data_IF_528094409804
#
_entry.id   IF_528094409804
#
_cell.length_a   1.000
_cell.length_b   1.000
_cell.length_c   1.000
_cell.angle_alpha   90.00
_cell.angle_beta   90.00
_cell.angle_gamma   90.00
#
_symmetry.space_group_name_H-M   'P 1'
#
loop_
_entity.id
_entity.type
_entity.pdbx_description
1 polymer ?
#
# COMPACT_ATOMS: atom_id res chain seq x y z
N UNK A 1 9.94 10.96 -41.35
CA UNK A 1 9.69 10.60 -40.02
C UNK A 1 10.59 11.27 -39.00
N UNK A 2 10.25 12.10 -38.14
CA UNK A 2 10.96 12.60 -37.51
C UNK A 2 12.12 11.75 -36.08
N UNK A 3 13.13 11.87 -35.92
CA UNK A 3 14.19 11.40 -35.55
C UNK A 3 13.40 11.25 -33.41
N UNK A 4 13.54 10.66 -32.60
CA UNK A 4 12.95 10.53 -31.41
C UNK A 4 13.00 11.97 -30.39
N UNK A 5 14.01 12.61 -30.74
CA UNK A 5 13.95 14.12 -30.33
C UNK A 5 12.69 14.60 -30.84
N UNK A 6 12.58 14.65 -32.09
CA UNK A 6 11.65 15.85 -32.66
C UNK A 6 10.21 15.15 -32.36
N UNK A 7 9.74 13.83 -32.12
CA UNK A 7 8.45 13.46 -31.77
C UNK A 7 8.66 13.64 -29.99
N UNK A 8 9.60 13.86 -29.18
CA UNK A 8 9.88 14.11 -27.85
C UNK A 8 9.39 15.54 -27.18
N UNK A 9 10.02 16.25 -28.54
CA UNK A 9 10.02 18.02 -28.45
C UNK A 9 8.59 18.11 -28.87
N UNK A 10 7.93 17.72 -29.83
CA UNK A 10 6.81 17.90 -30.48
C UNK A 10 5.70 17.57 -29.61
N UNK A 11 5.44 16.55 -28.51
CA UNK A 11 4.80 15.89 -27.82
C UNK A 11 4.86 16.64 -26.57
N UNK A 12 5.95 17.40 -25.87
CA UNK A 12 6.23 18.36 -24.99
C UNK A 12 5.56 19.45 -25.42
N UNK A 13 5.60 19.68 -26.83
CA UNK A 13 5.48 21.66 -26.56
C UNK A 13 3.77 21.35 -27.18
N UNK A 14 3.24 20.67 -27.44
CA UNK A 14 1.59 20.13 -27.65
C UNK A 14 1.23 20.04 -26.06
N UNK A 15 1.88 19.08 -25.31
CA UNK A 15 1.44 18.72 -23.95
C UNK A 15 1.19 20.14 -23.01
N UNK A 16 2.26 21.31 -23.09
CA UNK A 16 2.60 22.17 -22.45
C UNK A 16 1.40 23.46 -23.12
N UNK A 17 0.93 23.44 -24.25
CA UNK A 17 -0.05 24.06 -24.78
C UNK A 17 -1.45 23.31 -23.82
N UNK A 18 -1.82 22.08 -24.26
CA UNK A 18 -2.92 21.16 -23.43
C UNK A 18 -2.90 21.55 -22.11
N UNK A 19 -2.08 21.28 -21.30
CA UNK A 19 -1.68 21.55 -19.53
C UNK A 19 -2.54 23.03 -19.65
N UNK A 20 -1.71 24.23 -20.10
CA UNK A 20 -1.96 25.76 -20.39
C UNK A 20 -3.55 26.08 -20.16
N UNK A 21 -3.89 25.08 -21.50
CA UNK A 21 -5.66 24.87 -21.36
C UNK A 21 -6.70 24.31 -20.55
N UNK A 22 -6.00 23.60 -19.50
CA UNK A 22 -6.39 22.79 -18.68
C UNK A 22 -7.73 23.85 -17.69
N UNK A 23 -7.30 24.74 -17.10
CA UNK A 23 -8.23 25.48 -16.88
C UNK A 23 -9.29 25.84 -17.20
N UNK A 24 -9.24 25.93 -18.68
CA UNK A 24 -10.66 26.14 -19.39
C UNK A 24 -11.31 25.10 -20.07
N UNK A 25 -10.63 24.11 -19.47
CA UNK A 25 -11.70 22.49 -19.99
C UNK A 25 -12.21 22.13 -17.98
N UNK A 26 -12.17 22.71 -17.63
CA UNK A 26 -12.46 22.01 -16.10
C UNK A 26 -12.55 23.07 -15.41
N UNK A 27 -13.97 23.94 -14.86
CA UNK A 27 -14.06 24.89 -13.92
C UNK A 27 -13.64 24.60 -12.50
N UNK A 28 -13.48 23.65 -12.03
CA UNK A 28 -12.75 23.27 -10.70
C UNK A 28 -11.04 23.96 -10.84
N UNK A 29 -10.21 23.57 -12.04
CA UNK A 29 -9.45 24.23 -12.02
C UNK A 29 -8.81 25.84 -12.21
N UNK A 30 -9.86 25.87 -13.23
CA UNK A 30 -10.30 27.89 -13.34
C UNK A 30 -10.32 28.13 -12.06
N UNK A 31 -11.60 27.84 -10.86
CA UNK A 31 -11.27 28.33 -9.57
C UNK A 31 -10.38 28.29 -8.74
N UNK A 32 -9.72 27.63 -9.01
CA UNK A 32 -8.25 26.90 -8.13
C UNK A 32 -7.23 27.91 -8.36
N UNK A 33 -7.35 28.42 -9.97
CA UNK A 33 -5.95 29.35 -10.37
C UNK A 33 -4.52 27.98 -10.92
N UNK A 34 -4.93 26.68 -10.98
CA UNK A 34 -3.78 25.89 -11.08
C UNK A 34 -4.19 25.14 -12.35
N UNK A 35 -2.95 24.58 -12.56
CA UNK A 35 -3.15 23.46 -13.83
C UNK A 35 -3.14 21.81 -12.94
N UNK A 36 -3.60 20.89 -14.24
CA UNK A 36 -3.45 19.25 -13.70
C UNK A 36 -2.38 18.82 -13.76
N UNK A 37 -2.48 18.39 -12.16
CA UNK A 37 -1.35 17.93 -12.43
C UNK A 37 -0.65 16.89 -12.25
N UNK A 38 -1.65 16.12 -12.86
CA UNK A 38 -1.22 14.76 -13.60
C UNK A 38 -0.56 15.70 -14.72
N UNK A 39 -1.06 15.68 -15.59
CA UNK A 39 -0.59 16.77 -17.03
C UNK A 39 0.88 17.43 -16.65
N UNK A 40 1.32 18.49 -15.22
CA UNK A 40 1.91 18.54 -15.00
C UNK A 40 3.40 17.59 -14.99
N UNK A 41 2.55 16.59 -14.22
CA UNK A 41 3.68 15.07 -14.09
C UNK A 41 4.25 14.70 -15.60
N UNK A 42 3.20 14.34 -16.32
CA UNK A 42 3.49 13.75 -17.52
C UNK A 42 4.46 14.85 -18.38
N UNK A 43 4.24 16.15 -18.38
CA UNK A 43 4.89 17.23 -19.09
C UNK A 43 6.87 16.76 -18.60
N UNK A 44 7.00 16.82 -17.07
CA UNK A 44 8.14 16.75 -16.63
C UNK A 44 8.83 15.26 -17.07
N UNK A 45 8.07 13.92 -17.19
CA UNK A 45 8.22 12.56 -17.85
C UNK A 45 8.43 13.41 -19.20
N UNK A 46 8.10 13.89 -20.01
CA UNK A 46 9.20 14.36 -21.50
C UNK A 46 10.08 15.03 -21.08
N UNK A 47 10.08 15.89 -20.30
CA UNK A 47 11.49 16.88 -19.92
C UNK A 47 12.96 15.74 -19.62
N UNK A 48 12.23 14.81 -18.96
CA UNK A 48 13.03 13.86 -18.44
C UNK A 48 13.57 13.12 -19.38
N UNK A 49 12.91 12.55 -20.63
CA UNK A 49 13.22 12.07 -21.46
C UNK A 49 13.92 12.87 -22.70
N UNK A 50 13.79 13.45 -23.01
CA UNK A 50 14.90 15.03 -23.77
C UNK A 50 15.85 14.79 -23.19
N UNK A 51 16.40 15.24 -21.78
CA UNK A 51 17.25 14.88 -21.18
C UNK A 51 18.29 13.81 -21.61
N UNK A 52 17.43 12.83 -21.40
CA UNK A 52 18.44 11.49 -21.50
C UNK A 52 18.54 11.33 -22.83
N UNK A 53 17.53 11.75 -24.02
CA UNK A 53 17.99 11.54 -25.02
C UNK A 53 18.70 12.64 -26.63
N UNK A 54 18.84 13.75 -26.11
CA UNK A 54 19.36 14.90 -26.63
C UNK A 54 20.60 15.84 -25.30
N UNK A 55 20.13 15.34 -24.55
CA UNK A 55 20.97 16.42 -23.17
C UNK A 55 20.60 17.83 -23.09
N UNK A 56 19.46 17.93 -23.17
CA UNK A 56 18.17 18.78 -23.17
C UNK A 56 18.66 19.26 -21.51
N UNK A 57 18.58 20.60 -20.95
CA UNK A 57 18.54 20.62 -19.22
C UNK A 57 16.79 20.05 -19.07
N UNK A 58 17.16 19.53 -17.99
CA UNK A 58 15.85 19.95 -16.67
C UNK A 58 15.69 21.25 -16.17
N UNK A 59 13.75 20.91 -16.51
CA UNK A 59 13.79 22.58 -15.90
C UNK A 59 13.88 22.87 -14.26
N UNK A 60 14.46 23.64 -14.35
CA UNK A 60 14.18 23.95 -13.32
C UNK A 60 13.54 24.41 -11.53
N UNK A 61 13.35 23.62 -10.85
CA UNK A 61 12.31 23.43 -9.59
C UNK A 61 12.15 24.96 -9.49
N UNK A 62 10.88 25.19 -9.48
CA UNK A 62 10.44 26.58 -9.36
C UNK A 62 11.11 27.34 -7.88
N UNK A 63 11.55 28.52 -8.22
CA UNK A 63 12.37 29.00 -6.65
C UNK A 63 10.94 29.83 -6.06
N UNK A 64 10.77 29.55 -4.93
CA UNK A 64 9.58 30.08 -4.20
C UNK A 64 8.97 28.82 -3.47
N UNK A 65 8.44 29.22 -2.22
CA UNK A 65 7.56 28.83 -1.81
C UNK A 65 5.98 27.94 -2.61
N UNK A 66 5.72 27.33 -3.47
CA UNK A 66 4.68 26.90 -4.16
C UNK A 66 4.01 27.73 -3.21
N UNK A 67 2.88 28.71 -3.81
CA UNK A 67 1.75 29.25 -3.46
C UNK A 67 0.69 28.28 -3.23
N UNK A 68 0.40 27.78 -1.90
CA UNK A 68 -0.39 26.82 -1.41
C UNK A 68 -1.44 26.91 -1.96
N UNK A 69 -2.42 26.43 -2.92
CA UNK A 69 -3.68 26.81 -2.83
C UNK A 69 -3.73 26.93 -1.87
N UNK A 70 -5.13 28.32 -1.79
CA UNK A 70 -5.46 29.01 -0.02
C UNK A 70 -6.30 27.89 0.53
N UNK A 71 -6.06 27.21 1.67
CA UNK A 71 -6.42 26.03 2.47
C UNK A 71 -8.55 26.55 2.23
N UNK A 72 -8.97 27.80 1.68
CA UNK A 72 -10.08 27.72 1.76
C UNK A 72 -10.63 27.94 0.14
N UNK A 73 -9.85 27.96 -0.89
CA UNK A 73 -9.83 27.35 -2.47
C UNK A 73 -9.49 25.85 -2.53
N UNK A 74 -9.12 25.21 -1.58
CA UNK A 74 -8.75 23.47 -1.40
C UNK A 74 -10.64 23.23 -1.27
N UNK A 75 -10.58 23.82 0.64
CA UNK A 75 -11.79 23.62 0.93
C UNK A 75 -13.32 23.82 -0.11
N UNK A 76 -12.83 24.83 -0.88
CA UNK A 76 -14.07 25.26 -1.39
C UNK A 76 -14.56 24.20 -2.73
N UNK A 77 -13.31 23.83 -3.16
CA UNK A 77 -13.56 22.86 -4.49
C UNK A 77 -14.15 21.52 -3.87
N UNK A 78 -13.35 20.68 -2.33
CA UNK A 78 -14.02 19.55 -1.88
C UNK A 78 -15.53 19.58 -1.48
N UNK A 79 -15.88 21.10 -1.27
CA UNK A 79 -17.40 21.32 -0.88
C UNK A 79 -18.86 21.45 -2.19
N UNK A 80 -18.07 21.93 -2.83
CA UNK A 80 -18.76 22.33 -4.48
C UNK A 80 -19.25 21.53 -4.85
N UNK A 81 -18.26 19.87 -4.80
CA UNK A 81 -18.47 18.54 -5.04
C UNK A 81 -19.79 17.59 -4.77
N UNK A 82 -20.33 18.61 -3.58
CA UNK A 82 -21.32 17.62 -3.07
C UNK A 82 -22.88 18.14 -3.41
N UNK A 83 -22.79 19.37 -4.32
CA UNK A 83 -24.28 20.16 -4.30
C UNK A 83 -24.66 20.74 -5.26
N UNK A 84 -23.99 20.10 -6.66
CA UNK A 84 -24.66 20.73 -7.78
C UNK A 84 -24.12 19.08 -9.27
N UNK A 85 -25.08 17.99 -8.07
CA UNK A 85 -26.14 17.51 -9.36
C UNK A 85 -24.96 16.58 -10.22
N UNK A 86 -23.91 16.08 -10.13
CA UNK A 86 -22.50 15.58 -10.85
C UNK A 86 -21.97 15.14 -10.10
N UNK A 87 -22.19 13.50 -10.27
CA UNK A 87 -21.69 12.53 -10.07
C UNK A 87 -20.41 12.34 -10.93
N UNK A 88 -19.31 11.95 -10.16
CA UNK A 88 -18.38 10.91 -10.47
C UNK A 88 -17.60 9.73 -9.65
N UNK A 89 -17.64 9.52 -8.82
CA UNK A 89 -16.44 8.27 -8.23
C UNK A 89 -17.42 6.98 -8.87
N UNK A 90 -16.81 6.56 -10.10
CA UNK A 90 -17.37 5.44 -10.70
C UNK A 90 -18.99 5.11 -10.34
N UNK A 91 -19.73 5.56 -10.73
CA UNK A 91 -21.40 4.95 -10.96
C UNK A 91 -21.61 2.97 -11.11
N UNK A 92 -20.34 2.54 -11.30
CA UNK A 92 -20.85 1.08 -11.38
C UNK A 92 -20.28 0.20 -10.42
N UNK A 93 -21.05 -0.60 -9.84
CA UNK A 93 -20.98 -1.35 -8.65
C UNK A 93 -20.41 -2.19 -8.51
N UNK A 94 -19.90 -2.92 -9.79
CA UNK A 94 -19.29 -4.14 -9.65
C UNK A 94 -17.83 -4.18 -10.46
N UNK A 95 -17.05 -5.35 -10.29
CA UNK A 95 -15.80 -5.08 -11.30
C UNK A 95 -16.23 -6.27 -11.82
N UNK A 96 -15.60 -7.04 -13.18
CA UNK A 96 -15.52 -8.36 -13.55
C UNK A 96 -14.22 -8.33 -13.92
N UNK A 97 -13.37 -9.33 -13.66
CA UNK A 97 -12.11 -9.70 -13.73
C UNK A 97 -11.91 -11.39 -14.31
N UNK A 98 -12.00 -11.59 -15.45
CA UNK A 98 -11.39 -12.87 -15.81
C UNK A 98 -10.50 -12.94 -16.86
N UNK A 99 -9.88 -14.41 -17.04
CA UNK A 99 -8.97 -14.76 -18.22
C UNK A 99 -9.95 -15.25 -19.27
N UNK A 100 -9.66 -14.23 -20.36
CA UNK A 100 -10.37 -14.64 -21.87
C UNK A 100 -9.22 -15.49 -22.81
N UNK A 101 -9.92 -16.81 -23.63
CA UNK A 101 -8.81 -17.30 -24.60
C UNK A 101 -9.74 -16.53 -25.42
N UNK A 102 -9.38 -16.09 -26.41
CA UNK A 102 -9.67 -15.21 -27.14
C UNK A 102 -8.63 -14.74 -28.75
N UNK A 103 -8.52 -15.09 -30.08
CA UNK A 103 -7.46 -14.55 -31.01
C UNK A 103 -7.52 -13.10 -30.77
N UNK A 104 -6.16 -13.00 -31.46
CA UNK A 104 -6.04 -11.64 -31.17
C UNK A 104 -6.60 -10.88 -31.77
N UNK A 105 -6.71 -11.13 -33.30
CA UNK A 105 -7.09 -10.31 -33.80
C UNK A 105 -8.89 -9.91 -33.66
N UNK A 106 -9.42 -10.32 -32.70
CA UNK A 106 -10.54 -9.68 -32.39
C UNK A 106 -10.53 -9.39 -30.85
N UNK A 107 -9.31 -8.54 -30.73
CA UNK A 107 -8.80 -8.22 -29.18
C UNK A 107 -9.70 -6.62 -28.95
N UNK A 108 -9.19 -5.87 -30.65
CA UNK A 108 -9.59 -4.45 -30.34
C UNK A 108 -11.00 -4.21 -30.43
N UNK A 109 -12.29 -5.47 -31.10
CA UNK A 109 -13.67 -5.35 -31.09
C UNK A 109 -14.01 -5.73 -30.03
N UNK A 110 -13.09 -6.51 -29.35
CA UNK A 110 -13.41 -7.16 -27.81
C UNK A 110 -13.28 -5.72 -26.88
N UNK A 111 -12.12 -5.28 -26.69
CA UNK A 111 -12.39 -3.71 -26.23
C UNK A 111 -13.38 -2.52 -26.29
N UNK A 112 -13.55 -2.36 -27.33
CA UNK A 112 -14.42 -2.07 -28.06
C UNK A 112 -16.04 -1.86 -27.34
N UNK A 113 -16.30 -2.89 -27.41
CA UNK A 113 -17.77 -3.95 -26.85
C UNK A 113 -17.88 -3.68 -25.73
N UNK A 114 -16.88 -4.12 -25.00
CA UNK A 114 -16.40 -3.82 -23.49
C UNK A 114 -16.50 -2.23 -22.77
N UNK A 115 -16.18 -1.23 -23.31
CA UNK A 115 -16.17 -0.09 -23.24
C UNK A 115 -17.60 0.56 -23.48
N UNK A 116 -18.38 -0.56 -23.99
CA UNK A 116 -20.27 -0.13 -24.26
C UNK A 116 -20.88 -0.63 -22.92
N UNK A 117 -19.75 -1.61 -22.48
CA UNK A 117 -20.48 -2.17 -21.25
C UNK A 117 -20.03 -1.65 -19.93
N UNK A 118 -18.63 -1.01 -20.15
CA UNK A 118 -18.08 -0.53 -18.27
C UNK A 118 -17.47 0.35 -18.61
N UNK A 119 -16.48 0.94 -17.64
CA UNK A 119 -16.12 1.80 -17.55
C UNK A 119 -14.36 1.45 -16.70
N UNK A 120 -13.47 2.09 -16.92
CA UNK A 120 -12.27 1.71 -16.55
C UNK A 120 -11.47 0.35 -16.85
N UNK A 121 -11.66 0.05 -18.30
CA UNK A 121 -11.19 -1.44 -18.98
C UNK A 121 -10.13 -1.64 -18.96
N UNK A 122 -9.39 -2.29 -18.25
CA UNK A 122 -7.94 -2.59 -18.49
C UNK A 122 -8.28 -4.26 -19.30
N UNK A 123 -7.22 -4.42 -20.94
CA UNK A 123 -6.92 -5.72 -21.44
C UNK A 123 -5.70 -6.48 -21.40
N UNK A 124 -5.25 -6.89 -20.83
CA UNK A 124 -3.64 -7.17 -21.07
C UNK A 124 -3.49 -8.48 -21.10
N UNK A 125 -2.50 -8.86 -22.22
CA UNK A 125 -2.14 -10.15 -22.50
C UNK A 125 -1.48 -10.16 -24.11
N UNK A 126 -1.79 -11.34 -24.86
CA UNK A 126 -0.98 -11.87 -25.90
C UNK A 126 -0.94 -13.22 -26.49
N UNK A 127 -0.69 -13.65 -27.59
CA UNK A 127 -0.96 -15.12 -28.00
C UNK A 127 -1.82 -15.93 -27.42
N UNK A 128 -3.33 -15.07 -27.72
CA UNK A 128 -4.95 -16.10 -27.76
C UNK A 128 -5.02 -15.47 -26.36
N UNK A 129 -4.44 -15.15 -25.07
CA UNK A 129 -4.86 -15.04 -24.18
C UNK A 129 -4.86 -13.93 -23.28
N UNK A 130 -5.62 -13.33 -22.55
CA UNK A 130 -6.01 -11.45 -22.17
C UNK A 130 -6.54 -12.07 -20.95
N UNK A 131 -6.06 -10.77 -20.01
CA UNK A 131 -6.25 -10.65 -18.50
C UNK A 131 -7.10 -9.91 -18.96
N UNK A 132 -8.43 -9.65 -18.37
CA UNK A 132 -9.66 -8.64 -18.63
C UNK A 132 -10.28 -8.20 -17.45
N UNK A 133 -10.28 -6.87 -17.00
CA UNK A 133 -10.91 -5.94 -16.14
C UNK A 133 -11.21 -5.27 -16.42
N UNK A 134 -12.98 -5.46 -16.07
CA UNK A 134 -13.70 -4.30 -16.47
C UNK A 134 -14.70 -3.79 -15.07
N UNK A 135 -15.01 -2.21 -14.92
CA UNK A 135 -16.05 -2.28 -13.72
C UNK A 135 -17.52 -2.14 -14.81
N UNK A 136 -18.52 -2.49 -14.02
CA UNK A 136 -19.81 -2.39 -14.53
C UNK A 136 -21.03 -2.56 -13.35
N UNK A 137 -22.06 -2.28 -14.39
CA UNK A 137 -23.48 -2.77 -13.69
C UNK A 137 -23.53 -3.62 -14.28
N UNK A 138 -23.37 -4.12 -15.44
CA UNK A 138 -24.27 -5.28 -16.23
C UNK A 138 -22.79 -6.24 -16.22
N UNK A 139 -22.90 -7.37 -15.26
CA UNK A 139 -21.82 -8.21 -14.73
C UNK A 139 -22.23 -9.72 -16.24
N UNK A 140 -24.17 -9.76 -16.34
CA UNK A 140 -23.59 -10.54 -17.64
C UNK A 140 -23.09 -10.42 -18.67
N UNK A 141 -23.65 -8.85 -19.36
CA UNK A 141 -23.17 -8.06 -20.51
C UNK A 141 -21.65 -8.61 -20.79
N UNK A 142 -20.90 -7.84 -19.94
CA UNK A 142 -19.53 -8.05 -19.56
C UNK A 142 -18.40 -9.50 -19.80
N UNK A 143 -19.66 -10.34 -19.49
CA UNK A 143 -19.30 -11.98 -19.61
C UNK A 143 -19.20 -12.60 -21.38
N UNK A 144 -20.36 -11.69 -21.34
CA UNK A 144 -21.39 -12.39 -22.87
C UNK A 144 -20.37 -11.72 -24.16
N UNK A 145 -19.95 -10.41 -23.79
CA UNK A 145 -18.99 -9.76 -24.87
C UNK A 145 -17.96 -10.89 -25.55
N UNK A 146 -17.17 -11.43 -24.52
CA UNK A 146 -16.13 -12.15 -24.50
C UNK A 146 -16.85 -13.78 -25.27
N UNK A 147 -17.88 -14.29 -25.06
CA UNK A 147 -18.67 -15.65 -26.03
C UNK A 147 -18.78 -15.74 -27.24
N UNK A 148 -19.65 -13.92 -27.41
CA UNK A 148 -20.39 -13.54 -28.59
C UNK A 148 -18.72 -13.63 -29.63
N UNK A 149 -18.12 -12.90 -29.29
CA UNK A 149 -16.13 -12.80 -30.04
C UNK A 149 -15.65 -14.83 -30.02
N UNK A 150 -16.09 -15.67 -30.03
CA UNK A 150 -15.77 -17.54 -29.71
C UNK A 150 -14.42 -17.17 -28.31
N UNK A 151 -14.69 -16.22 -27.45
CA UNK A 151 -13.94 -16.27 -26.57
C UNK A 151 -14.38 -17.37 -25.79
N UNK A 152 -12.98 -17.68 -25.00
CA UNK A 152 -13.59 -18.50 -23.50
C UNK A 152 -13.14 -17.82 -22.62
N UNK A 153 -13.92 -17.20 -21.64
CA UNK A 153 -13.96 -16.83 -19.97
C UNK A 153 -13.45 -17.70 -19.13
N UNK A 154 -12.41 -17.88 -18.66
CA UNK A 154 -12.38 -18.75 -17.24
C UNK A 154 -11.56 -17.46 -16.44
N UNK A 155 -11.92 -18.54 -14.78
CA UNK A 155 -11.40 -17.83 -13.52
C UNK A 155 -12.60 -16.24 -13.63
N UNK A 156 -13.64 -16.40 -13.58
CA UNK A 156 -14.28 -15.65 -13.80
C UNK A 156 -14.39 -14.63 -12.54
N UNK A 157 -13.99 -14.26 -11.75
CA UNK A 157 -14.56 -13.40 -10.39
C UNK A 157 -15.15 -11.66 -10.75
N UNK A 158 -16.41 -12.06 -9.39
CA UNK A 158 -17.34 -10.55 -9.92
C UNK A 158 -17.09 -10.04 -8.33
N UNK A 159 -16.50 -8.84 -8.39
CA UNK A 159 -16.48 -8.12 -7.15
C UNK A 159 -17.76 -6.88 -6.72
N UNK A 160 -18.42 -7.09 -5.70
CA UNK A 160 -19.08 -6.16 -5.56
C UNK A 160 -18.34 -4.82 -5.13
N UNK A 161 -18.41 -3.39 -5.78
CA UNK A 161 -17.26 -2.42 -5.37
C UNK A 161 -18.33 -2.05 -3.63
N UNK A 162 -18.95 -1.82 -3.61
CA UNK A 162 -19.64 -1.29 -2.62
C UNK A 162 -20.15 -2.09 -1.48
N UNK A 163 -20.22 -3.39 -1.73
CA UNK A 163 -20.17 -4.27 -0.68
C UNK A 163 -19.17 -4.59 0.17
N UNK A 164 -17.71 -4.59 -0.61
CA UNK A 164 -16.34 -4.55 -0.17
C UNK A 164 -16.48 -3.23 0.81
N UNK A 165 -16.49 -1.75 0.06
CA UNK A 165 -16.79 -0.87 0.65
C UNK A 165 -17.80 -0.45 2.39
N UNK A 166 -18.63 -1.18 1.84
CA UNK A 166 -19.95 -1.18 2.90
C UNK A 166 -19.05 -2.42 4.36
N UNK A 167 -18.94 -3.46 3.57
CA UNK A 167 -18.41 -4.63 4.72
C UNK A 167 -17.05 -3.79 5.44
N UNK A 168 -16.39 -3.52 4.61
CA UNK A 168 -14.69 -2.83 5.14
C UNK A 168 -15.33 -1.78 6.21
N UNK A 169 -16.37 -0.72 5.17
CA UNK A 169 -16.63 0.77 6.20
C UNK A 169 -17.36 0.27 7.37
N UNK A 170 -18.56 -0.56 7.50
CA UNK A 170 -19.22 -1.10 8.93
C UNK A 170 -18.24 -1.98 9.94
N UNK A 171 -17.19 -2.52 9.18
CA UNK A 171 -16.06 -2.98 10.02
C UNK A 171 -14.93 -1.98 10.67
N UNK A 172 -14.66 -1.16 9.87
CA UNK A 172 -14.23 0.04 9.77
C UNK A 172 -14.12 1.26 11.17
N UNK A 173 -16.06 1.45 10.82
CA UNK A 173 -16.51 2.18 11.99
C UNK A 173 -16.84 1.71 13.17
N UNK A 174 -17.36 0.17 13.13
CA UNK A 174 -17.32 -0.36 14.77
C UNK A 174 -15.73 -0.58 15.54
N UNK A 175 -14.82 -0.36 14.50
CA UNK A 175 -13.53 -0.54 14.81
C UNK A 175 -12.53 1.12 15.49
N UNK A 176 -13.36 1.80 14.84
CA UNK A 176 -13.17 3.32 15.99
C UNK A 176 -13.70 3.73 17.01
N UNK A 177 -14.86 2.88 17.49
CA UNK A 177 -15.10 3.19 18.91
C UNK A 177 -16.21 1.69 18.75
N UNK A 178 -15.46 0.86 20.43
CA UNK A 178 -16.34 0.28 20.96
C UNK A 178 -17.49 0.75 21.58
N UNK A 179 -18.78 0.07 21.58
CA UNK A 179 -20.40 0.28 22.49
C UNK A 179 -19.63 0.13 24.28
N UNK A 180 -19.08 1.19 24.61
CA UNK A 180 -18.72 1.02 26.49
C UNK A 180 -16.83 1.05 26.43
N UNK A 181 -16.05 1.25 25.70
CA UNK A 181 -14.50 1.67 26.28
C UNK A 181 -14.67 3.03 27.00
N UNK A 182 -14.63 2.29 28.56
CA UNK A 182 -13.83 3.53 29.69
C UNK A 182 -12.64 4.93 28.68
N UNK A 183 -12.94 5.83 29.30
CA UNK A 183 -12.09 6.47 28.21
C UNK A 183 -10.50 6.54 29.12
N UNK A 184 -10.12 6.36 27.96
CA UNK A 184 -8.57 5.47 28.15
C UNK A 184 -7.81 6.93 28.57
N UNK A 185 -6.80 6.22 29.78
CA UNK A 185 -6.60 7.56 30.38
C UNK A 185 -5.56 8.24 29.59
N UNK A 186 -5.49 10.01 30.09
CA UNK A 186 -4.76 10.61 29.28
C UNK A 186 -3.98 10.08 29.12
N UNK A 187 -2.74 10.56 27.85
CA UNK A 187 -1.55 10.11 28.04
C UNK A 187 -1.15 11.54 27.04
N UNK A 188 0.05 12.25 27.49
CA UNK A 188 1.37 12.89 26.90
C UNK A 188 1.54 13.01 25.69
N UNK A 189 1.72 11.76 25.37
CA UNK A 189 1.91 11.61 23.75
C UNK A 189 1.06 10.43 23.20
N UNK A 190 -0.04 10.42 22.27
CA UNK A 190 -0.58 9.36 21.95
C UNK A 190 0.41 8.37 20.68
N UNK A 191 0.09 6.82 20.32
CA UNK A 191 0.83 6.34 18.92
C UNK A 191 -0.65 6.26 18.30
N UNK A 192 -0.30 6.30 17.28
CA UNK A 192 -0.73 6.30 16.08
C UNK A 192 -0.41 5.02 15.32
N UNK A 193 -0.46 3.96 14.96
CA UNK A 193 -0.46 2.99 14.07
C UNK A 193 -0.70 2.47 12.61
N UNK A 194 0.06 1.97 12.10
CA UNK A 194 -0.88 1.20 10.72
C UNK A 194 -0.88 -0.28 11.03
N UNK A 195 -1.42 -1.11 11.06
CA UNK A 195 -1.58 -2.78 10.91
C UNK A 195 -2.19 -3.32 9.91
N UNK A 196 -1.18 -4.46 9.61
CA UNK A 196 -2.12 -4.98 8.68
C UNK A 196 -2.73 -6.81 9.38
N UNK A 197 -3.71 -6.86 9.63
CA UNK A 197 -4.20 -8.01 10.08
C UNK A 197 -4.98 -7.98 11.41
N UNK A 198 -6.04 -8.20 11.96
CA UNK A 198 -6.67 -8.39 12.49
C UNK A 198 -6.05 -8.82 14.74
N UNK A 199 -5.04 -9.80 14.90
CA UNK A 199 -4.42 -9.86 15.60
C UNK A 199 -3.26 -8.95 16.03
N UNK A 200 -2.67 -8.05 15.16
CA UNK A 200 -1.69 -6.77 14.74
C UNK A 200 -2.24 -6.05 15.87
N UNK A 201 -3.69 -5.59 15.01
CA UNK A 201 -4.51 -4.67 15.37
C UNK A 201 -5.24 -4.57 17.50
N UNK A 202 -5.52 -5.68 17.90
CA UNK A 202 -5.27 -6.19 19.27
C UNK A 202 -4.09 -5.66 19.60
N UNK A 203 -3.11 -6.51 19.44
CA UNK A 203 -1.56 -6.09 19.83
C UNK A 203 -1.17 -5.03 20.26
N UNK A 204 -1.20 -4.58 19.15
CA UNK A 204 -1.29 -2.61 19.19
C UNK A 204 -2.22 -2.45 20.01
N UNK A 205 -3.10 -2.30 20.20
CA UNK A 205 -4.49 -2.24 21.12
C UNK A 205 -4.04 -2.47 22.53
N UNK A 206 -3.23 -3.75 22.93
CA UNK A 206 -2.95 -3.85 24.07
C UNK A 206 -1.33 -3.36 24.65
N UNK A 207 -0.57 -2.90 23.68
CA UNK A 207 0.39 -2.16 23.98
C UNK A 207 0.23 -0.77 23.75
N UNK A 208 -1.33 -0.51 24.08
CA UNK A 208 -1.26 1.03 24.64
C UNK A 208 -1.12 2.44 23.49
N UNK A 209 -1.63 1.42 22.11
CA UNK A 209 -1.74 2.35 20.72
C UNK A 209 -3.10 2.83 20.89
N UNK A 210 -3.24 4.02 20.54
CA UNK A 210 -4.60 5.38 21.17
C UNK A 210 -5.29 4.84 19.53
N UNK A 211 -4.40 5.06 18.51
CA UNK A 211 -4.92 4.69 16.90
C UNK A 211 -4.68 3.90 16.15
N UNK A 212 -5.47 3.01 15.57
CA UNK A 212 -4.92 1.70 14.83
C UNK A 212 -6.10 2.19 13.68
N UNK A 213 -4.88 2.24 12.26
CA UNK A 213 -5.19 2.44 11.16
C UNK A 213 -5.22 1.41 10.45
N UNK A 214 -6.00 0.81 9.77
CA UNK A 214 -5.92 -0.48 8.37
C UNK A 214 -4.78 -0.29 7.62
N UNK A 215 -3.84 -0.55 7.62
CA UNK A 215 -3.23 -0.62 6.05
C UNK A 215 -2.10 -2.48 5.89
N UNK A 216 -1.15 -2.14 5.07
CA UNK A 216 -0.21 -3.17 4.90
C UNK A 216 0.29 -3.20 3.75
N UNK A 217 0.75 -4.22 2.93
CA UNK A 217 1.40 -4.30 1.65
C UNK A 217 1.05 -4.08 0.34
N UNK A 218 -0.55 -4.23 0.40
CA UNK A 218 -1.38 -4.03 -1.02
C UNK A 218 -2.49 -2.79 -0.72
N UNK A 219 -2.34 -2.32 0.99
CA UNK A 219 -3.36 -1.74 1.13
C UNK A 219 -2.89 -0.46 2.39
N UNK A 220 -2.21 0.40 1.49
CA UNK A 220 -2.00 1.88 1.94
C UNK A 220 -2.96 2.72 2.40
N UNK A 221 -2.77 3.34 3.82
CA UNK A 221 -4.13 4.12 4.06
C UNK A 221 -3.62 5.53 3.64
N UNK A 222 -4.76 6.06 3.47
CA UNK A 222 -4.58 7.43 2.10
C UNK A 222 -4.57 8.86 3.31
N UNK A 223 -3.23 10.06 3.08
CA UNK A 223 -3.47 10.97 3.37
C UNK A 223 -4.72 11.17 4.98
N UNK A 224 -5.94 11.57 4.45
CA UNK A 224 -6.66 12.00 4.54
C UNK A 224 -7.35 10.90 6.58
N UNK A 225 -7.00 9.56 5.72
CA UNK A 225 -7.42 8.53 6.62
C UNK A 225 -6.42 8.45 7.92
N UNK A 226 -5.26 9.02 7.87
CA UNK A 226 -3.77 8.93 8.84
C UNK A 226 -4.09 10.47 9.50
N UNK A 227 -4.16 11.35 8.98
CA UNK A 227 -4.85 12.64 9.82
C UNK A 227 -6.03 12.85 10.62
N UNK A 228 -7.03 11.96 10.20
CA UNK A 228 -8.56 11.43 11.15
C UNK A 228 -8.15 10.89 12.08
N UNK A 229 -6.88 9.90 11.82
CA UNK A 229 -6.37 8.85 13.09
C UNK A 229 -5.88 9.65 14.30
N UNK A 230 -4.90 10.65 13.96
CA UNK A 230 -4.07 11.62 14.62
C UNK A 230 -5.08 12.29 15.03
N UNK A 231 -6.23 13.10 14.39
CA UNK A 231 -6.87 14.23 14.99
C UNK A 231 -7.68 13.45 15.73
N UNK A 232 -8.21 12.06 16.03
CA UNK A 232 -9.38 11.68 17.24
C UNK A 232 -8.64 11.15 17.96
N UNK A 233 -7.31 11.12 18.18
CA UNK A 233 -6.85 10.72 19.30
C UNK A 233 -6.61 11.97 20.40
N UNK A 234 -6.49 11.69 21.86
CA UNK A 234 -7.12 12.37 22.73
C UNK A 234 -5.40 12.65 23.54
N UNK A 235 -4.86 13.25 22.60
CA UNK A 235 -3.64 13.83 22.99
C UNK A 235 -3.30 14.99 21.94
N UNK A 236 -2.34 16.21 22.45
CA UNK A 236 -1.57 17.23 22.02
C UNK A 236 -0.18 16.67 21.03
N UNK A 237 0.16 15.73 21.53
CA UNK A 237 1.33 15.29 20.75
C UNK A 237 1.48 13.62 20.40
N UNK A 238 1.00 13.18 18.74
CA UNK A 238 1.64 11.99 18.96
C UNK A 238 2.80 11.08 18.15
N UNK A 239 2.85 10.38 18.51
CA UNK A 239 3.99 9.15 17.12
C UNK A 239 3.24 8.53 16.25
N UNK A 240 3.60 8.78 15.14
CA UNK A 240 2.90 7.59 13.61
C UNK A 240 4.16 6.22 13.84
N UNK A 241 3.65 5.53 13.56
CA UNK A 241 4.35 4.13 13.11
C UNK A 241 3.52 3.68 11.93
N UNK A 242 4.41 3.94 10.63
CA UNK A 242 3.88 3.57 9.61
C UNK A 242 3.92 1.95 9.22
N UNK A 243 5.10 1.01 10.07
CA UNK A 243 4.75 -0.33 9.71
C UNK A 243 4.53 -0.81 8.18
N UNK A 244 4.68 0.50 7.35
CA UNK A 244 5.31 -0.36 5.64
C UNK A 244 6.17 1.35 5.04
N UNK A 245 7.42 1.13 4.40
CA UNK A 245 8.03 1.84 3.92
C UNK A 245 7.39 3.10 2.48
N UNK A 246 5.95 2.51 2.34
CA UNK A 246 5.13 3.20 1.22
C UNK A 246 4.06 3.96 2.07
N UNK A 247 4.12 3.97 3.30
CA UNK A 247 3.57 4.86 4.07
C UNK A 247 4.58 5.87 4.83
N UNK A 248 5.48 5.36 5.26
CA UNK A 248 6.71 6.42 5.67
C UNK A 248 6.48 8.27 5.04
N UNK A 249 6.49 8.23 3.58
CA UNK A 249 6.49 9.80 3.45
C UNK A 249 5.28 10.67 3.56
N UNK A 250 4.37 9.48 3.39
CA UNK A 250 3.00 10.05 3.95
C UNK A 250 2.61 10.52 5.24
N UNK A 251 3.02 9.46 6.24
CA UNK A 251 2.98 9.92 7.41
C UNK A 251 4.03 11.13 7.97
N UNK A 252 5.23 11.61 7.56
CA UNK A 252 6.22 12.62 7.88
C UNK A 252 5.55 13.89 7.14
N UNK A 253 4.10 13.74 6.39
CA UNK A 253 3.86 15.38 6.52
C UNK A 253 2.65 15.68 7.15
N UNK A 254 2.14 14.55 8.15
CA UNK A 254 1.52 14.75 8.97
C UNK A 254 1.48 16.20 9.55
N UNK A 255 2.36 15.87 10.63
CA UNK A 255 2.89 17.26 11.45
C UNK A 255 2.48 18.38 10.70
N UNK A 256 2.61 19.00 9.57
CA UNK A 256 2.31 20.31 9.05
C UNK A 256 0.74 20.30 8.43
N UNK A 257 -0.28 19.46 8.59
CA UNK A 257 -1.68 19.58 8.65
C UNK A 257 -2.47 19.58 9.42
N UNK A 258 -2.02 18.83 10.56
CA UNK A 258 -2.73 19.41 12.18
C UNK A 258 -2.24 20.32 12.82
N UNK A 259 -2.92 20.39 13.79
CA UNK A 259 -2.69 21.50 15.04
C UNK A 259 -2.04 21.08 16.29
N UNK A 260 -2.12 19.32 16.08
CA UNK A 260 -0.95 18.74 17.13
C UNK A 260 0.17 18.65 16.84
N UNK A 261 1.12 18.18 16.78
CA UNK A 261 2.48 18.01 17.15
C UNK A 261 2.38 16.33 16.89
N UNK A 262 3.21 16.12 15.70
CA UNK A 262 2.87 14.86 15.29
C UNK A 262 4.73 14.71 15.03
N UNK A 263 4.84 13.72 15.72
CA UNK A 263 6.43 12.35 15.10
C UNK A 263 6.53 11.79 14.03
N UNK A 264 7.25 10.83 13.63
CA UNK A 264 7.61 9.59 12.89
C UNK A 264 8.23 8.73 13.13
N UNK A 265 7.83 7.30 13.63
CA UNK A 265 8.81 6.09 14.13
C UNK A 265 8.72 5.71 12.37
N UNK A 266 9.96 5.78 11.47
CA UNK A 266 9.73 4.97 10.27
C UNK A 266 10.02 3.70 10.23
N UNK A 267 8.99 3.02 11.06
CA UNK A 267 8.60 1.48 11.07
C UNK A 267 8.35 1.15 9.08
N UNK A 268 8.76 -0.35 9.01
CA UNK A 268 8.27 -0.90 7.58
C UNK A 268 7.83 -1.99 8.03
N UNK A 269 8.02 -2.54 9.18
CA UNK A 269 7.59 -4.31 9.14
C UNK A 269 6.63 -3.69 10.72
N UNK A 270 5.64 -4.99 10.81
CA UNK A 270 5.09 -4.82 12.25
C UNK A 270 6.09 -5.63 13.34
N UNK A 271 7.38 -6.19 13.06
CA UNK A 271 7.61 -6.67 13.99
C UNK A 271 8.68 -4.88 14.62
N UNK A 272 8.85 -4.41 13.55
CA UNK A 272 9.92 -2.88 14.01
C UNK A 272 8.88 -2.48 14.48
N UNK A 273 7.62 -2.08 14.71
CA UNK A 273 6.62 -1.42 15.51
C UNK A 273 5.99 -2.34 16.71
N UNK A 274 6.15 -3.30 16.98
CA UNK A 274 6.20 -4.21 18.20
C UNK A 274 7.38 -3.72 19.07
N UNK A 275 8.55 -3.77 18.36
CA UNK A 275 9.45 -3.70 18.99
C UNK A 275 9.75 -1.68 19.61
N UNK A 276 9.29 -0.79 18.78
CA UNK A 276 9.04 0.47 18.92
C UNK A 276 8.24 0.55 20.26
N UNK A 277 6.72 -0.27 20.37
CA UNK A 277 6.05 -0.13 21.00
C UNK A 277 6.36 -0.86 23.02
N UNK A 278 7.68 -1.64 22.74
CA UNK A 278 8.25 -1.70 23.65
C UNK A 278 9.24 -0.90 24.79
N UNK A 279 9.23 0.28 23.99
CA UNK A 279 9.82 1.35 24.00
C UNK A 279 8.91 2.70 24.36
N UNK A 280 8.19 2.61 24.29
CA UNK A 280 7.07 3.83 24.43
C UNK A 280 6.56 4.11 25.76
N UNK A 281 6.97 5.29 26.14
CA UNK A 281 6.16 5.73 27.36
C UNK A 281 5.66 7.02 27.50
N UNK A 282 3.59 6.36 27.96
CA UNK A 282 2.86 7.18 27.59
C UNK A 282 3.12 8.45 28.59
N UNK A 283 3.57 8.46 30.05
CA UNK A 283 4.16 9.80 30.39
C UNK A 283 5.48 11.19 30.01
N UNK A 284 5.77 10.15 28.57
CA UNK A 284 6.81 11.42 28.15
C UNK A 284 6.48 12.01 26.74
N UNK A 285 7.27 12.84 26.35
CA UNK A 285 6.69 13.87 24.86
C UNK A 285 7.07 13.09 24.20
N UNK A 286 6.88 13.82 22.42
CA UNK A 286 6.52 13.18 21.27
C UNK A 286 8.55 12.89 21.20
N UNK A 287 9.16 14.11 21.05
CA UNK A 287 10.39 13.79 21.13
C UNK A 287 11.21 12.88 21.60
N UNK A 288 11.02 12.74 23.10
CA UNK A 288 11.70 11.56 23.82
C UNK A 288 11.40 9.85 23.53
N UNK A 289 9.91 10.18 23.48
CA UNK A 289 9.08 8.78 22.63
C UNK A 289 10.20 8.48 21.27
N UNK A 290 9.96 9.21 20.28
CA UNK A 290 10.47 9.04 18.97
C UNK A 290 11.99 8.70 18.94
N UNK A 291 12.50 8.79 19.80
CA UNK A 291 14.10 8.55 20.31
C UNK A 291 13.96 7.23 20.55
N UNK A 292 13.66 6.83 21.67
CA UNK A 292 13.51 5.58 22.23
C UNK A 292 12.88 4.69 21.30
N UNK A 293 11.69 4.63 20.69
CA UNK A 293 11.40 3.89 19.72
C UNK A 293 11.66 3.75 19.03
N UNK A 294 12.50 4.28 18.17
CA UNK A 294 13.45 4.40 16.76
C UNK A 294 14.68 3.34 17.38
N UNK A 295 15.05 3.42 18.57
CA UNK A 295 16.04 2.47 18.63
C UNK A 295 16.25 1.21 18.73
N UNK A 296 14.47 0.95 19.30
CA UNK A 296 14.20 -0.17 19.17
C UNK A 296 13.97 -0.87 18.04
N UNK A 297 13.13 0.15 17.28
CA UNK A 297 13.03 -0.65 15.99
C UNK A 297 14.40 -0.79 15.12
N UNK A 298 15.01 0.08 15.06
CA UNK A 298 16.18 0.14 14.58
C UNK A 298 17.21 -1.23 14.89
N UNK A 299 17.05 -1.52 16.05
CA UNK A 299 17.50 -3.43 16.59
C UNK A 299 17.07 -4.26 15.99
N UNK A 300 15.92 -3.79 15.36
CA UNK A 300 14.90 -5.58 14.28
C UNK A 300 15.41 -6.06 13.14
N UNK A 301 16.01 -7.16 12.95
CA UNK A 301 16.05 -7.59 11.67
C UNK A 301 14.93 -8.42 11.13
N UNK A 302 14.18 -7.39 10.42
CA UNK A 302 12.90 -8.01 10.33
C UNK A 302 12.97 -9.14 8.75
N UNK A 303 12.25 -10.00 8.71
CA UNK A 303 12.12 -11.05 7.54
C UNK A 303 10.35 -11.42 7.37
N UNK A 304 10.51 -11.87 6.47
CA UNK A 304 9.12 -12.43 5.99
C UNK A 304 8.95 -13.36 4.90
N UNK A 305 8.40 -14.49 5.47
CA UNK A 305 8.20 -15.52 4.38
C UNK A 305 6.87 -15.35 3.34
N UNK A 306 7.05 -15.95 1.98
CA UNK A 306 5.76 -15.93 0.88
C UNK A 306 6.04 -16.94 0.01
N UNK A 307 4.80 -17.46 -0.94
CA UNK A 307 4.89 -18.31 -1.59
C UNK A 307 4.73 -17.37 -3.28
N UNK A 308 5.92 -18.24 -3.69
CA UNK A 308 5.91 -17.54 -5.27
C UNK A 308 4.89 -17.39 -6.38
N UNK A 309 4.44 -16.93 -6.79
CA UNK A 309 3.14 -16.82 -7.90
C UNK A 309 4.30 -16.91 -9.24
N UNK A 310 4.95 -16.60 -9.18
CA UNK A 310 5.86 -16.14 -10.66
C UNK A 310 7.38 -16.87 -10.43
N UNK A 311 7.77 -17.51 -11.84
CA UNK A 311 9.51 -17.64 -11.61
C UNK A 311 9.67 -16.63 -12.07
N UNK A 312 11.12 -16.71 -11.09
CA UNK A 312 12.23 -15.46 -11.17
C UNK A 312 13.54 -15.96 -11.05
N UNK A 313 14.60 -15.48 -11.43
CA UNK A 313 15.83 -15.30 -10.83
C UNK A 313 16.15 -14.79 -9.86
N UNK A 314 16.93 -15.05 -8.62
CA UNK A 314 16.93 -14.16 -7.49
C UNK A 314 18.66 -14.20 -6.67
N UNK A 315 19.27 -13.63 -6.52
CA UNK A 315 20.57 -14.35 -5.84
C UNK A 315 20.27 -15.21 -4.90
N UNK A 316 19.13 -15.24 -4.73
CA UNK A 316 19.31 -17.11 -3.42
C UNK A 316 18.80 -18.00 -4.12
N UNK A 317 19.05 -17.92 -5.63
CA UNK A 317 18.44 -18.82 -6.81
C UNK A 317 17.68 -18.78 -7.58
N UNK A 318 17.10 -19.78 -8.09
CA UNK A 318 16.33 -19.84 -9.65
C UNK A 318 14.92 -19.70 -8.14
N UNK A 319 13.68 -19.10 -8.62
CA UNK A 319 12.58 -19.53 -8.17
C UNK A 319 11.67 -20.50 -8.96
N UNK A 320 11.02 -21.31 -8.80
CA UNK A 320 9.65 -21.46 -9.60
C UNK A 320 8.63 -21.22 -8.72
N UNK A 321 7.22 -21.20 -9.56
CA UNK A 321 5.71 -21.12 -8.45
C UNK A 321 5.36 -21.87 -8.29
N UNK A 322 5.05 -21.88 -6.78
CA UNK A 322 5.06 -22.70 -5.66
C UNK A 322 5.71 -22.79 -4.47
N UNK A 323 7.30 -22.46 -4.81
CA UNK A 323 8.37 -22.20 -4.28
C UNK A 323 8.17 -21.62 -3.17
N UNK A 324 8.05 -21.35 -2.08
CA UNK A 324 8.89 -20.60 -0.71
C UNK A 324 10.45 -19.82 -0.98
N UNK A 325 10.13 -18.59 -0.42
CA UNK A 325 10.86 -17.70 -0.73
C UNK A 325 10.60 -16.93 0.86
N UNK A 326 12.05 -16.82 1.66
CA UNK A 326 12.42 -16.04 3.05
C UNK A 326 12.85 -14.57 2.24
N UNK A 327 12.16 -13.26 2.81
CA UNK A 327 13.11 -12.16 1.86
C UNK A 327 12.82 -11.06 3.50
N UNK A 328 14.37 -11.22 3.24
CA UNK A 328 14.81 -10.28 4.56
C UNK A 328 14.97 -8.58 3.93
N UNK A 329 14.61 -7.55 4.80
CA UNK A 329 14.40 -6.30 4.50
C UNK A 329 15.20 -5.72 3.98
N UNK A 330 15.93 -4.75 2.67
CA UNK A 330 16.88 -4.16 2.20
C UNK A 330 17.37 -4.94 1.30
N UNK A 331 17.42 -6.33 1.76
CA UNK A 331 18.30 -7.51 0.63
C UNK A 331 17.59 -7.91 -0.22
N UNK A 332 16.14 -8.38 0.12
CA UNK A 332 15.52 -8.92 -0.61
C UNK A 332 15.44 -10.41 -0.36
N UNK A 333 15.40 -11.34 -1.25
CA UNK A 333 15.04 -12.66 -1.43
C UNK A 333 16.55 -13.08 -1.39
N UNK A 334 16.50 -13.87 0.04
CA UNK A 334 17.43 -14.47 0.74
C UNK A 334 17.24 -15.75 0.52
N UNK A 335 16.43 -16.83 0.54
CA UNK A 335 16.12 -17.93 0.63
C UNK A 335 14.96 -18.54 -0.12
N UNK A 336 15.05 -19.47 -0.63
CA UNK A 336 14.33 -20.26 -1.68
C UNK A 336 14.44 -21.60 -1.32
N UNK A 337 13.21 -22.29 -0.86
CA UNK A 337 12.75 -23.51 -0.91
C UNK A 337 11.58 -23.98 -1.37
N UNK A 338 11.42 -25.32 -1.11
CA UNK A 338 10.51 -26.28 -1.91
C UNK A 338 9.22 -25.98 -1.15
N UNK A 339 9.55 -25.98 0.52
CA UNK A 339 8.50 -25.79 1.04
C UNK A 339 8.61 -24.62 2.04
N UNK A 340 7.50 -24.26 3.02
CA UNK A 340 7.48 -23.03 4.14
C UNK A 340 8.89 -23.31 5.38
N UNK A 341 9.09 -24.85 5.75
CA UNK A 341 9.96 -24.80 6.72
C UNK A 341 11.83 -24.55 6.42
N UNK A 342 11.61 -25.28 5.16
CA UNK A 342 12.92 -24.64 4.15
C UNK A 342 13.05 -23.34 4.67
N UNK A 343 12.35 -22.46 3.59
CA UNK A 343 12.43 -21.43 3.56
C UNK A 343 12.48 -20.34 5.15
N UNK A 344 11.96 -20.56 5.70
CA UNK A 344 11.88 -20.04 7.45
C UNK A 344 13.23 -20.78 8.11
N UNK A 345 14.04 -21.43 7.57
CA UNK A 345 15.15 -22.24 8.44
C UNK A 345 16.23 -21.68 7.29
N UNK A 346 16.08 -21.20 6.48
CA UNK A 346 17.22 -20.66 5.58
C UNK A 346 16.97 -18.99 5.87
N UNK A 347 16.13 -18.53 6.03
CA UNK A 347 16.06 -17.17 6.44
C UNK A 347 16.31 -17.08 7.91
N UNK A 348 15.91 -17.91 8.67
CA UNK A 348 16.40 -17.47 10.45
C UNK A 348 17.95 -17.70 10.12
N UNK A 349 18.12 -18.51 9.73
CA UNK A 349 19.87 -18.95 9.38
C UNK A 349 20.70 -18.08 8.74
N UNK A 350 20.16 -16.46 8.54
CA UNK A 350 20.79 -15.47 8.05
C UNK A 350 20.22 -14.21 9.09
N UNK A 351 19.15 -14.22 9.29
CA UNK A 351 18.97 -13.40 10.72
C UNK A 351 19.34 -13.30 11.58
N UNK A 352 19.31 -15.02 12.15
CA UNK A 352 19.80 -14.93 13.70
C UNK A 352 21.21 -15.17 13.42
N UNK A 353 21.78 -13.95 14.08
CA UNK A 353 23.01 -13.63 14.23
C UNK A 353 23.84 -14.34 15.85
N UNK A 354 25.03 -13.56 15.86
CA UNK A 354 25.79 -14.24 17.20
C UNK A 354 25.36 -13.65 18.69
N UNK A 355 25.03 -12.43 17.90
CA UNK A 355 24.01 -11.41 19.54
C UNK A 355 22.80 -11.76 19.31
N UNK A 356 21.52 -12.54 19.08
CA UNK A 356 20.64 -12.53 18.94
C UNK A 356 20.04 -12.94 20.09
N UNK A 357 18.82 -12.33 20.58
CA UNK A 357 18.38 -12.78 22.06
C UNK A 357 17.02 -13.22 21.69
N UNK A 358 16.70 -12.78 20.75
CA UNK A 358 15.03 -13.08 20.42
C UNK A 358 14.10 -13.13 19.16
N UNK A 359 13.70 -14.00 18.98
CA UNK A 359 12.97 -13.91 17.57
C UNK A 359 11.20 -13.97 17.60
N UNK A 360 10.89 -12.81 17.29
CA UNK A 360 9.36 -12.28 16.98
C UNK A 360 8.76 -13.21 16.08
N UNK A 361 7.90 -14.52 15.99
CA UNK A 361 6.95 -14.79 14.76
C UNK A 361 5.84 -14.50 14.77
N UNK A 362 5.08 -13.87 13.94
CA UNK A 362 3.54 -13.35 13.90
C UNK A 362 3.33 -13.94 12.68
N UNK A 363 1.93 -15.17 12.69
CA UNK A 363 1.87 -16.11 12.33
C UNK A 363 0.13 -14.95 11.28
N UNK A 364 0.62 -15.30 10.08
CA UNK A 364 -0.58 -15.10 9.10
C UNK A 364 -1.77 -15.92 9.18
N UNK A 365 -2.82 -15.24 8.51
CA UNK A 365 -4.17 -16.47 7.92
C UNK A 365 -3.65 -17.32 7.06
N UNK A 366 -2.28 -17.07 6.50
CA UNK A 366 -2.23 -18.96 5.80
C UNK A 366 -1.00 -19.77 6.41
N UNK A 367 -0.82 -19.50 7.90
CA UNK A 367 0.09 -20.20 9.04
C UNK A 367 -0.79 -21.39 9.56
N UNK A 368 -0.37 -22.96 9.50
CA UNK A 368 -0.51 -23.44 10.26
C UNK A 368 0.08 -23.98 11.43
N UNK A 369 -0.61 -24.58 12.18
CA UNK A 369 -0.06 -24.91 14.08
C UNK A 369 1.19 -25.84 13.59
N UNK A 370 1.00 -27.05 12.41
CA UNK A 370 2.14 -28.19 12.78
C UNK A 370 3.23 -27.33 12.25
N UNK A 371 2.68 -26.68 10.84
CA UNK A 371 4.51 -25.33 11.04
C UNK A 371 5.28 -25.13 11.56
N UNK A 372 3.88 -24.22 12.24
CA UNK A 372 4.86 -23.07 13.12
C UNK A 372 5.55 -24.10 14.13
N UNK A 373 4.62 -25.21 14.89
CA UNK A 373 5.88 -25.87 15.67
C UNK A 373 6.87 -26.71 15.21
N UNK A 374 6.94 -26.93 14.04
CA UNK A 374 8.05 -27.25 13.66
C UNK A 374 9.14 -26.02 13.46
N UNK A 375 8.88 -24.91 13.21
CA UNK A 375 9.32 -24.03 13.15
C UNK A 375 10.02 -23.41 14.64
N UNK A 376 9.62 -23.37 15.46
CA UNK A 376 9.72 -23.50 16.81
C UNK A 376 11.37 -24.52 17.03
N UNK A 377 10.68 -25.74 16.91
CA UNK A 377 11.71 -26.99 17.34
C UNK A 377 12.91 -26.73 16.42
N UNK A 378 12.96 -26.23 15.57
CA UNK A 378 14.22 -26.05 14.77
C UNK A 378 15.00 -25.20 15.49
N UNK A 379 14.64 -23.76 15.57
CA UNK A 379 15.29 -22.58 16.25
C UNK A 379 15.81 -23.33 17.72
N UNK A 380 14.88 -24.22 18.46
CA UNK A 380 15.21 -24.67 19.63
C UNK A 380 16.52 -25.46 19.19
N UNK A 381 16.25 -26.31 18.48
CA UNK A 381 17.72 -27.44 18.06
C UNK A 381 19.05 -26.52 17.59
N UNK A 382 18.44 -25.31 16.60
CA UNK A 382 19.61 -24.80 15.71
C UNK A 382 20.41 -23.41 16.79
N UNK A 383 19.39 -22.99 17.44
CA UNK A 383 19.70 -21.63 17.92
C UNK A 383 19.33 -21.95 19.81
N UNK A 384 19.90 -22.60 20.63
CA UNK A 384 19.27 -22.56 22.07
C UNK A 384 19.16 -21.45 22.68
N UNK A 385 20.24 -20.72 22.44
CA UNK A 385 20.59 -19.33 23.12
C UNK A 385 19.56 -18.31 22.78
N UNK A 386 18.50 -18.66 21.58
CA UNK A 386 17.44 -17.61 21.64
C UNK A 386 16.16 -17.98 21.64
N UNK A 387 15.37 -17.11 22.39
CA UNK A 387 14.07 -17.52 22.52
C UNK A 387 13.14 -17.10 21.48
N UNK A 388 11.91 -17.52 21.32
CA UNK A 388 11.07 -17.49 20.72
C UNK A 388 9.51 -16.91 21.02
N UNK A 389 9.06 -16.06 20.65
CA UNK A 389 7.67 -15.57 21.12
C UNK A 389 7.02 -15.31 20.23
N UNK A 390 5.89 -16.70 19.92
CA UNK A 390 4.77 -16.40 18.94
C UNK A 390 3.54 -15.44 18.63
N UNK A 391 2.97 -15.20 17.98
CA UNK A 391 1.72 -14.39 18.18
C UNK A 391 0.81 -14.35 16.81
N UNK A 392 -0.17 -14.47 17.26
CA UNK A 392 -1.35 -14.60 15.98
C UNK A 392 -1.33 -13.30 15.43
N UNK A 393 -1.28 -12.88 14.33
CA UNK A 393 -1.42 -11.44 13.64
C UNK A 393 -2.43 -11.01 13.11
N UNK A 394 -2.54 -12.68 12.46
CA UNK A 394 -3.75 -12.72 11.15
C UNK A 394 -3.42 -11.92 9.31
N UNK A 395 -2.56 -11.26 9.34
CA UNK A 395 -2.89 -11.09 8.14
C UNK A 395 -2.59 -11.72 6.89
N UNK A 396 -3.13 -11.31 5.62
CA UNK A 396 -3.41 -12.05 5.11
C UNK A 396 -2.70 -12.33 3.96
N UNK A 397 -1.33 -12.00 3.72
CA UNK A 397 -0.23 -12.03 2.77
C UNK A 397 0.86 -12.70 3.06
N UNK A 398 1.02 -12.51 3.80
CA UNK A 398 2.53 -13.46 4.27
C UNK A 398 2.15 -14.36 5.87
N UNK A 399 2.28 -15.56 5.41
CA UNK A 399 2.17 -16.63 6.43
C UNK A 399 2.86 -16.09 7.55
N UNK A 400 4.27 -15.56 7.72
CA UNK A 400 5.10 -15.47 8.60
C UNK A 400 5.61 -14.06 8.20
N UNK A 401 5.89 -13.46 9.43
CA UNK A 401 6.82 -12.27 9.60
C UNK A 401 7.35 -12.57 10.76
N UNK A 402 8.95 -11.65 10.52
CA UNK A 402 9.67 -12.28 11.55
C UNK A 402 10.52 -11.12 12.15
N UNK A 403 10.93 -10.91 13.67
CA UNK A 403 11.74 -10.12 13.74
C UNK A 403 12.75 -11.02 15.09
N UNK A 404 14.18 -9.97 14.61
CA UNK A 404 15.20 -10.48 15.01
C UNK A 404 15.81 -9.83 16.27
N UNK A 405 16.06 -10.02 16.85
CA UNK A 405 16.64 -8.62 18.44
C UNK A 405 18.26 -9.22 18.68
#
# INVERSE_FOLDING_TARGET
>A
AGSLRDVLSAARDAGRAALAATPELLPVLKDAGVVDAGGAGFLLLLDAALHVVAGDPLPDAPEGDAVAPDPAAIAAVARRTGDDGGIDVSEQRYEVMYFCALDDRRIEEFKQRWGEVGDSIVVVGGDGIWNCHVHTNDIGAAIEVAIDLDGRPSKIRVTDLFEEVAAEHAVRHEAMTPPGAEAAPTVTCAVVAVSSGPGISELFRELGVQGVVGGGQTLNPSMAELLAAVDTVDAEQVVVLPGNKNIVPVAEQLDALTAKTVRVVPTTSMPEGLAALMAYDPEADAPTNTVAMRVAADAIHAGEVAQAVRAAQTPAGAVVIGDWMGIVRGDGIVAVAPDVIGAMAALLGQLVGDGAELVTLITGAGADESTTAAIESWLAEHRPGVKIEVHDGGQPLYPYLVGVE
#
